data_IF_681527856291
#
_entry.id   IF_681527856291
#
_cell.length_a   1.000
_cell.length_b   1.000
_cell.length_c   1.000
_cell.angle_alpha   90.00
_cell.angle_beta   90.00
_cell.angle_gamma   90.00
#
_symmetry.space_group_name_H-M   'P 1'
#
loop_
_entity.id
_entity.type
_entity.pdbx_description
1 polymer ?
#
# COMPACT_ATOMS: atom_id res chain seq x y z
N UNK A 1 -25.37 -25.58 -12.79
CA UNK A 1 -25.06 -23.40 -12.27
C UNK A 1 -26.14 -23.05 -11.80
N UNK A 2 -25.95 -22.60 -10.83
CA UNK A 2 -27.17 -20.88 -10.48
C UNK A 2 -26.22 -19.88 -11.75
N UNK A 3 -27.21 -18.98 -12.35
CA UNK A 3 -26.40 -17.90 -13.25
C UNK A 3 -26.82 -16.75 -12.52
N UNK A 4 -25.11 -16.65 -11.34
CA UNK A 4 -24.89 -16.17 -10.52
C UNK A 4 -24.05 -15.42 -10.52
N UNK A 5 -23.13 -14.13 -9.99
CA UNK A 5 -21.96 -14.18 -9.55
C UNK A 5 -21.70 -13.31 -8.16
N UNK A 6 -20.55 -12.97 -7.74
CA UNK A 6 -19.64 -12.41 -6.85
C UNK A 6 -18.63 -11.76 -7.45
N UNK A 7 -18.94 -10.68 -6.42
CA UNK A 7 -17.95 -9.75 -6.40
C UNK A 7 -16.84 -9.16 -5.30
N UNK A 8 -15.95 -9.75 -4.92
CA UNK A 8 -15.55 -8.63 -3.37
C UNK A 8 -14.29 -8.23 -3.81
N UNK A 9 -14.37 -6.71 -2.67
CA UNK A 9 -12.86 -6.09 -2.82
C UNK A 9 -12.66 -6.39 -0.77
N UNK A 10 -11.20 -6.42 -1.22
CA UNK A 10 -10.27 -6.49 0.24
C UNK A 10 -11.10 -5.69 1.51
N UNK A 11 -10.32 -5.64 2.60
CA UNK A 11 -11.07 -4.85 3.88
C UNK A 11 -11.06 -3.60 3.54
N UNK A 12 -9.77 -3.30 3.38
CA UNK A 12 -9.63 -1.45 3.17
C UNK A 12 -9.24 -1.18 1.91
N UNK A 13 -9.15 -1.77 1.17
CA UNK A 13 -9.12 -1.42 -0.71
C UNK A 13 -7.85 -1.33 -0.53
N UNK A 14 -6.94 -2.01 -0.83
CA UNK A 14 -5.92 -2.11 -1.26
C UNK A 14 -5.29 -2.08 -2.43
N UNK A 15 -6.06 -2.91 -2.98
CA UNK A 15 -6.96 -3.51 -4.34
C UNK A 15 -7.81 -2.22 -5.13
N UNK A 16 -7.82 -1.62 -6.08
CA UNK A 16 -8.37 -0.55 -6.68
C UNK A 16 -9.17 -1.63 -7.35
N UNK A 17 -11.19 -1.44 -7.07
CA UNK A 17 -12.02 -1.93 -7.96
C UNK A 17 -13.69 -0.73 -8.27
N UNK A 18 -13.66 -0.94 -9.27
CA UNK A 18 -15.14 0.22 -9.68
C UNK A 18 -16.17 -0.97 -10.36
N UNK A 19 -17.36 -0.54 -10.22
CA UNK A 19 -18.54 -1.03 -10.43
C UNK A 19 -19.24 0.48 -11.48
N UNK A 20 -19.29 -0.07 -13.33
CA UNK A 20 -19.94 0.73 -13.90
C UNK A 20 -21.30 -0.05 -14.48
N UNK A 21 -22.29 0.85 -15.45
CA UNK A 21 -23.28 0.82 -15.44
C UNK A 21 -23.84 0.95 -16.40
N UNK A 22 -24.42 0.22 -17.42
CA UNK A 22 -25.11 0.91 -18.85
C UNK A 22 -26.22 1.44 -18.74
N UNK A 23 -27.00 1.97 -19.76
CA UNK A 23 -28.51 2.19 -19.87
C UNK A 23 -29.45 0.89 -19.91
N UNK A 24 -29.02 -0.26 -19.94
CA UNK A 24 -30.07 -1.80 -20.08
C UNK A 24 -29.60 -2.33 -18.44
N UNK A 25 -28.80 -1.46 -17.71
CA UNK A 25 -28.30 -2.00 -16.56
C UNK A 25 -27.45 -3.24 -16.10
N UNK A 26 -26.66 -3.56 -17.27
CA UNK A 26 -25.51 -4.54 -17.15
C UNK A 26 -24.61 -4.15 -16.49
N UNK A 27 -24.26 -4.73 -15.57
CA UNK A 27 -23.13 -4.25 -15.02
C UNK A 27 -21.52 -4.73 -15.24
N UNK A 28 -20.62 -3.59 -15.57
CA UNK A 28 -19.41 -3.35 -15.59
C UNK A 28 -18.17 -3.69 -14.55
N UNK A 29 -17.19 -4.77 -14.40
CA UNK A 29 -16.40 -4.53 -12.87
C UNK A 29 -15.13 -4.56 -13.65
N UNK A 30 -14.25 -3.63 -13.39
CA UNK A 30 -13.07 -3.43 -13.83
C UNK A 30 -11.63 -2.95 -12.35
N UNK A 31 -10.50 -3.04 -12.47
CA UNK A 31 -9.76 -2.72 -11.51
C UNK A 31 -9.52 -1.17 -11.51
N UNK A 32 -9.93 -0.24 -12.67
CA UNK A 32 -9.60 0.73 -13.09
C UNK A 32 -10.50 1.41 -13.75
N UNK A 33 -10.87 3.28 -13.27
CA UNK A 33 -12.23 3.53 -13.98
C UNK A 33 -11.85 3.76 -15.45
N UNK A 34 -10.90 4.10 -15.86
CA UNK A 34 -10.28 4.05 -17.51
C UNK A 34 -10.98 2.96 -18.34
N UNK A 35 -11.13 1.72 -17.71
CA UNK A 35 -11.31 0.96 -18.79
C UNK A 35 -13.02 0.59 -18.85
N UNK A 36 -14.10 1.08 -17.78
CA UNK A 36 -15.18 1.75 -17.85
C UNK A 36 -15.32 2.44 -18.48
N UNK A 37 -14.92 3.81 -18.54
CA UNK A 37 -15.17 4.86 -19.40
C UNK A 37 -15.81 4.93 -20.85
N UNK A 38 -16.85 5.33 -20.87
CA UNK A 38 -17.21 5.44 -22.12
C UNK A 38 -18.12 4.16 -22.51
N UNK A 39 -18.00 3.31 -21.69
CA UNK A 39 -18.82 1.98 -21.89
C UNK A 39 -20.12 2.15 -20.96
N UNK A 40 -20.21 2.71 -19.92
CA UNK A 40 -21.17 2.74 -18.92
C UNK A 40 -21.30 4.34 -18.68
N UNK A 41 -22.80 4.31 -17.95
CA UNK A 41 -23.76 5.68 -18.11
C UNK A 41 -23.49 6.11 -16.80
N UNK A 42 -23.30 5.22 -15.40
CA UNK A 42 -23.13 5.22 -14.11
C UNK A 42 -21.93 4.59 -13.90
N UNK A 43 -21.05 4.89 -12.69
CA UNK A 43 -19.39 5.07 -12.22
C UNK A 43 -19.38 4.89 -10.94
N UNK A 44 -18.98 3.98 -9.73
CA UNK A 44 -18.86 3.89 -8.18
C UNK A 44 -17.74 3.12 -8.30
N UNK A 45 -16.69 3.91 -7.23
CA UNK A 45 -16.09 2.97 -6.87
C UNK A 45 -16.31 1.69 -5.76
N UNK A 46 -16.30 0.58 -6.06
CA UNK A 46 -16.54 -0.41 -5.41
C UNK A 46 -15.82 -0.79 -3.78
N UNK A 47 -17.29 -0.66 -2.81
CA UNK A 47 -16.63 -0.07 -1.53
C UNK A 47 -16.17 -1.41 -0.96
N UNK A 48 -14.47 -1.16 -0.26
CA UNK A 48 -13.80 -1.78 0.17
C UNK A 48 -14.60 -2.69 1.38
N UNK A 49 -14.44 -3.87 1.87
CA UNK A 49 -14.62 -4.41 2.83
C UNK A 49 -16.08 -5.02 2.28
N UNK A 50 -16.48 -4.85 1.79
CA UNK A 50 -17.76 -5.69 0.62
C UNK A 50 -17.73 -6.15 -0.40
N UNK A 51 -18.92 -7.43 -0.60
CA UNK A 51 -19.30 -7.50 -1.59
C UNK A 51 -20.39 -7.74 -2.75
N UNK A 52 -20.41 -7.50 -3.35
CA UNK A 52 -21.60 -8.04 -4.65
C UNK A 52 -22.13 -8.84 -4.98
N UNK A 53 -23.49 -9.52 -4.33
CA UNK A 53 -23.96 -10.89 -4.94
C UNK A 53 -24.89 -10.75 -5.76
N UNK A 54 -25.40 -10.97 -7.01
CA UNK A 54 -25.73 -10.79 -8.57
C UNK A 54 -27.69 -11.34 -7.61
N UNK A 55 -27.50 -12.37 -6.32
CA UNK A 55 -28.75 -12.86 -6.44
C UNK A 55 -29.59 -11.54 -5.26
N UNK A 56 -28.49 -11.06 -4.51
CA UNK A 56 -29.33 -9.63 -3.72
C UNK A 56 -28.99 -8.15 -4.13
N UNK A 57 -28.09 -8.22 -5.63
CA UNK A 57 -28.39 -7.00 -6.08
C UNK A 57 -27.88 -5.16 -5.43
N UNK A 58 -27.18 -6.23 -4.84
CA UNK A 58 -26.21 -4.88 -3.61
C UNK A 58 -24.72 -5.19 -3.28
N UNK A 59 -24.37 -4.09 -2.85
CA UNK A 59 -23.10 -3.99 -2.03
C UNK A 59 -23.00 -4.56 -0.45
N UNK A 60 -22.51 -5.29 -0.38
CA UNK A 60 -23.15 -5.84 1.56
C UNK A 60 -21.94 -6.01 2.15
N UNK A 61 -21.36 -5.06 3.55
CA UNK A 61 -20.50 -5.00 4.45
C UNK A 61 -20.16 -7.02 4.61
N UNK A 62 -18.88 -7.31 4.38
CA UNK A 62 -18.31 -8.81 5.14
C UNK A 62 -17.35 -8.13 6.30
N UNK A 63 -16.50 -7.03 6.60
CA UNK A 63 -15.71 -7.03 6.79
C UNK A 63 -16.10 -5.98 7.85
N UNK A 64 -16.07 -6.64 9.00
CA UNK A 64 -16.36 -5.88 10.27
C UNK A 64 -15.14 -6.46 11.31
N UNK A 65 -14.95 -5.09 12.49
CA UNK A 65 -14.11 -5.75 13.88
C UNK A 65 -14.33 -4.97 14.37
N UNK A 66 -14.00 -5.44 15.76
CA UNK A 66 -14.83 -5.01 17.41
C UNK A 66 -14.01 -3.03 17.41
N UNK A 67 -12.61 -3.18 17.26
CA UNK A 67 -11.68 -2.10 17.07
C UNK A 67 -12.07 -0.78 16.44
N UNK A 68 -13.12 -0.91 15.13
CA UNK A 68 -14.04 0.19 14.80
C UNK A 68 -14.53 0.62 15.82
N UNK A 69 -14.51 0.63 17.02
CA UNK A 69 -15.49 1.55 18.08
C UNK A 69 -14.50 1.59 18.90
N UNK A 70 -14.16 2.62 19.65
CA UNK A 70 -13.51 3.16 20.64
C UNK A 70 -13.57 1.95 22.51
N UNK A 71 -14.97 1.85 22.43
CA UNK A 71 -15.50 1.25 23.42
C UNK A 71 -15.11 -0.09 23.78
N UNK A 72 -14.83 -0.74 22.39
CA UNK A 72 -14.15 -2.19 22.49
C UNK A 72 -12.51 -2.12 22.64
N UNK A 73 -11.87 -0.98 22.81
CA UNK A 73 -10.68 -0.59 22.73
C UNK A 73 -10.11 -0.18 24.21
N UNK A 74 -11.12 0.85 24.54
CA UNK A 74 -10.40 2.06 25.68
C UNK A 74 -9.51 1.11 26.67
N UNK A 75 -9.80 -0.06 26.92
CA UNK A 75 -9.01 -0.50 28.50
C UNK A 75 -8.33 -1.51 27.70
N UNK A 76 -8.00 -1.37 26.61
CA UNK A 76 -7.13 -2.77 25.83
C UNK A 76 -5.33 -2.10 26.16
N UNK A 77 -4.41 -3.63 26.33
CA UNK A 77 -2.95 -3.39 26.70
C UNK A 77 -2.85 -4.53 26.13
N UNK A 78 -1.51 -3.69 25.22
CA UNK A 78 -1.05 -4.59 24.28
C UNK A 78 0.81 -4.52 24.78
N UNK A 79 1.79 -5.30 24.63
CA UNK A 79 3.16 -5.29 25.27
C UNK A 79 3.88 -5.21 23.37
N UNK A 80 4.10 -4.26 23.29
CA UNK A 80 5.55 -3.52 22.52
C UNK A 80 6.13 -5.04 21.85
N UNK A 81 6.23 -5.88 22.81
CA UNK A 81 6.78 -7.39 22.14
C UNK A 81 5.91 -8.14 20.74
N UNK A 82 4.73 -8.02 21.30
CA UNK A 82 3.54 -8.40 20.54
C UNK A 82 2.66 -8.07 19.49
N UNK A 83 2.95 -6.23 19.31
CA UNK A 83 2.55 -5.69 18.17
C UNK A 83 3.97 -5.89 17.20
N UNK A 84 5.48 -5.81 18.06
CA UNK A 84 6.41 -5.94 17.26
C UNK A 84 6.14 -7.45 16.15
N UNK A 85 6.58 -8.71 17.11
CA UNK A 85 5.81 -10.33 16.30
C UNK A 85 4.43 -9.95 15.46
N UNK A 86 3.61 -9.03 15.39
CA UNK A 86 2.51 -9.07 15.06
C UNK A 86 2.67 -8.45 13.45
N UNK A 87 3.42 -7.29 13.46
CA UNK A 87 4.55 -6.66 12.57
C UNK A 87 5.23 -7.18 11.46
N UNK A 88 6.46 -8.16 12.24
CA UNK A 88 7.34 -9.72 11.89
C UNK A 88 6.58 -10.46 10.83
N UNK A 89 5.39 -10.94 11.45
CA UNK A 89 4.35 -11.80 11.14
C UNK A 89 4.12 -11.54 9.53
N UNK A 90 3.50 -10.29 9.66
CA UNK A 90 3.04 -9.24 8.74
C UNK A 90 3.59 -9.08 7.69
N UNK A 91 5.24 -9.01 7.12
CA UNK A 91 6.07 -8.21 6.54
C UNK A 91 6.44 -9.92 6.19
N UNK A 92 6.66 -11.03 7.02
CA UNK A 92 6.96 -12.26 7.04
C UNK A 92 5.77 -12.91 5.93
N UNK A 93 4.32 -12.99 5.94
CA UNK A 93 3.65 -13.14 4.73
C UNK A 93 3.67 -12.64 3.58
N UNK A 94 4.13 -11.38 3.37
CA UNK A 94 3.67 -10.50 2.38
C UNK A 94 5.54 -11.05 1.42
N UNK A 95 6.65 -10.99 1.74
CA UNK A 95 7.36 -11.76 1.36
C UNK A 95 7.36 -13.38 0.32
N UNK A 96 6.17 -13.70 0.54
CA UNK A 96 6.21 -15.13 0.08
C UNK A 96 5.93 -14.97 -1.88
N UNK A 97 6.51 -14.72 -2.15
CA UNK A 97 6.61 -14.56 -3.57
C UNK A 97 7.51 -15.44 -4.45
N UNK A 98 7.16 -15.97 -5.65
CA UNK A 98 8.08 -16.49 -6.56
C UNK A 98 8.40 -16.18 -7.40
N UNK A 99 8.49 -14.28 -7.53
CA UNK A 99 9.01 -13.43 -8.41
C UNK A 99 10.22 -12.71 -7.66
N UNK A 100 11.33 -11.80 -8.38
CA UNK A 100 11.67 -10.95 -7.83
C UNK A 100 11.31 -10.09 -7.28
N UNK A 101 11.07 -9.66 -5.42
CA UNK A 101 10.86 -8.73 -5.35
C UNK A 101 11.74 -7.45 -4.45
N UNK A 102 11.65 -6.24 -3.85
CA UNK A 102 12.30 -5.30 -3.17
C UNK A 102 11.53 -4.46 -2.27
N UNK A 103 11.87 -4.00 -1.77
CA UNK A 103 11.77 -2.93 -0.85
C UNK A 103 11.68 -0.74 -1.25
N UNK A 104 10.33 -0.54 -0.97
CA UNK A 104 10.80 1.40 -1.31
C UNK A 104 11.19 1.54 0.45
N UNK A 105 12.32 2.56 0.48
CA UNK A 105 12.83 2.79 1.27
C UNK A 105 13.35 4.78 1.67
N UNK A 106 12.53 5.41 2.15
CA UNK A 106 12.93 6.49 1.85
C UNK A 106 13.37 7.73 3.00
N UNK A 107 14.15 6.67 3.72
CA UNK A 107 14.64 6.63 5.08
C UNK A 107 13.81 7.48 5.96
N UNK A 108 12.50 7.31 5.94
CA UNK A 108 11.49 7.56 6.85
C UNK A 108 11.47 6.18 7.90
N UNK A 109 10.65 6.61 8.97
CA UNK A 109 10.53 5.65 10.26
C UNK A 109 9.93 4.30 9.49
N UNK A 110 8.75 4.59 8.92
CA UNK A 110 7.89 3.21 8.59
C UNK A 110 8.23 2.84 7.37
N UNK A 111 8.61 2.67 6.06
CA UNK A 111 9.84 2.61 5.66
C UNK A 111 11.37 1.66 5.92
N UNK A 112 11.81 2.30 6.90
CA UNK A 112 13.14 1.65 7.42
C UNK A 112 12.70 0.64 8.52
N UNK A 113 11.56 0.55 8.96
CA UNK A 113 11.02 -0.62 10.02
C UNK A 113 10.53 -1.95 9.03
N UNK A 114 9.68 -1.22 7.78
CA UNK A 114 9.68 -2.70 7.29
C UNK A 114 10.94 -3.30 6.06
N UNK A 115 11.91 -2.19 5.84
CA UNK A 115 12.85 -3.02 4.64
C UNK A 115 13.70 -3.41 6.38
N UNK A 116 13.86 -2.97 7.41
CA UNK A 116 14.48 -4.10 8.73
C UNK A 116 14.00 -5.55 8.71
N UNK A 117 12.77 -5.69 8.76
CA UNK A 117 11.91 -6.87 9.02
C UNK A 117 12.25 -7.21 7.71
N UNK A 118 12.00 -7.02 6.15
CA UNK A 118 12.16 -7.84 5.17
C UNK A 118 13.61 -8.41 5.01
N UNK A 119 14.56 -7.57 5.68
CA UNK A 119 16.10 -7.91 5.29
C UNK A 119 16.10 -9.17 6.58
N UNK A 120 16.06 -9.06 7.65
CA UNK A 120 15.91 -10.33 8.65
C UNK A 120 15.33 -11.35 7.89
N UNK A 121 14.06 -11.57 7.10
CA UNK A 121 13.71 -13.08 6.61
C UNK A 121 14.21 -12.82 5.27
N UNK A 122 14.45 -12.10 4.25
CA UNK A 122 15.17 -12.18 2.98
C UNK A 122 16.22 -13.44 2.93
N UNK A 123 16.98 -12.92 4.20
CA UNK A 123 18.32 -13.66 4.19
C UNK A 123 18.36 -15.58 4.75
N UNK A 124 16.72 -15.84 4.57
CA UNK A 124 16.17 -17.10 4.87
C UNK A 124 15.73 -17.60 3.57
N UNK A 125 15.93 -18.99 2.83
CA UNK A 125 15.13 -19.03 2.29
C UNK A 125 13.86 -19.38 2.74
N UNK A 126 12.70 -19.17 1.47
CA UNK A 126 11.48 -18.98 2.04
C UNK A 126 10.40 -20.45 1.55
N UNK A 127 11.12 -20.69 0.63
CA UNK A 127 10.92 -22.07 -0.18
C UNK A 127 11.08 -23.32 0.56
N UNK A 128 12.16 -23.66 1.96
CA UNK A 128 12.66 -24.19 2.72
C UNK A 128 12.18 -24.03 4.45
N UNK A 129 10.90 -23.36 4.74
CA UNK A 129 10.69 -22.80 5.86
C UNK A 129 11.97 -21.93 6.30
N UNK A 130 13.01 -21.24 5.77
CA UNK A 130 13.60 -20.59 6.55
C UNK A 130 14.69 -21.76 7.02
N UNK A 131 15.18 -23.04 6.93
CA UNK A 131 16.05 -23.85 7.45
C UNK A 131 17.57 -23.66 7.13
N UNK A 132 17.76 -23.10 5.55
CA UNK A 132 18.97 -22.34 5.13
C UNK A 132 19.16 -21.28 4.80
N UNK A 133 20.55 -20.96 4.97
CA UNK A 133 20.49 -19.58 4.51
C UNK A 133 20.64 -19.01 3.23
N UNK A 134 19.93 -18.54 2.68
CA UNK A 134 19.78 -18.29 1.34
C UNK A 134 21.09 -17.33 0.96
N UNK A 135 21.80 -18.45 0.09
CA UNK A 135 23.44 -18.05 -0.76
C UNK A 135 23.33 -16.95 -2.12
N UNK A 136 21.64 -16.20 -2.38
CA UNK A 136 20.85 -15.58 -3.13
C UNK A 136 19.37 -15.35 -2.92
N UNK A 137 18.51 -14.26 -2.58
CA UNK A 137 18.95 -13.13 -3.29
C UNK A 137 19.32 -12.10 -1.99
N UNK A 138 20.03 -10.99 -2.48
CA UNK A 138 20.50 -9.60 -1.85
C UNK A 138 18.83 -8.93 -2.11
N UNK A 139 18.64 -8.38 -0.85
CA UNK A 139 17.36 -7.43 -0.89
C UNK A 139 17.81 -6.63 -1.54
N UNK A 140 16.82 -6.00 -2.09
CA UNK A 140 17.11 -4.54 -3.53
C UNK A 140 16.33 -3.62 -2.02
N UNK A 141 16.72 -2.34 -2.22
CA UNK A 141 16.35 -1.31 -1.43
C UNK A 141 16.23 -0.13 -2.67
N UNK A 142 15.04 0.49 -2.87
CA UNK A 142 14.81 1.72 -4.05
C UNK A 142 14.07 2.96 -2.87
N UNK A 143 14.98 3.96 -3.67
CA UNK A 143 14.54 5.45 -3.25
C UNK A 143 14.92 6.18 -4.39
N UNK A 144 13.79 7.49 -4.16
CA UNK A 144 13.12 8.51 -5.76
C UNK A 144 13.18 9.90 -5.11
N UNK A 145 14.30 10.79 -5.73
CA UNK A 145 14.26 12.44 -4.96
C UNK A 145 14.79 13.18 -5.92
N UNK A 146 15.06 14.37 -6.08
CA UNK A 146 15.55 14.84 -6.74
C UNK A 146 16.75 15.13 -6.22
N UNK A 147 18.04 15.50 -7.06
CA UNK A 147 19.74 15.33 -6.89
C UNK A 147 19.83 15.85 -5.34
N UNK A 148 20.15 15.59 -4.28
CA UNK A 148 20.92 15.49 -3.27
C UNK A 148 19.48 16.44 -2.32
N UNK A 149 18.50 15.25 -2.21
CA UNK A 149 17.20 15.64 -1.26
C UNK A 149 17.78 14.74 0.15
N UNK A 150 17.26 15.53 1.20
CA UNK A 150 17.07 15.38 2.14
C UNK A 150 17.14 13.51 2.57
N UNK A 151 15.76 13.10 1.89
CA UNK A 151 15.52 12.13 2.16
C UNK A 151 16.41 11.04 1.34
N UNK A 152 16.80 11.23 0.35
CA UNK A 152 17.63 10.40 -0.23
C UNK A 152 19.14 10.08 0.57
N UNK A 153 19.68 11.02 1.26
CA UNK A 153 20.73 11.27 2.20
C UNK A 153 20.14 10.26 3.81
N UNK A 154 19.44 10.07 4.01
CA UNK A 154 18.43 9.18 5.05
C UNK A 154 18.40 8.04 4.95
N UNK A 155 17.98 7.82 3.22
CA UNK A 155 17.73 6.36 2.78
C UNK A 155 19.29 5.47 2.51
N UNK A 156 19.94 6.12 2.30
CA UNK A 156 21.51 5.78 2.45
C UNK A 156 21.92 5.46 3.63
N UNK A 157 21.78 6.59 4.60
CA UNK A 157 22.31 6.19 5.88
C UNK A 157 21.52 4.42 6.64
N UNK A 158 19.70 4.35 5.89
CA UNK A 158 19.52 2.97 6.45
C UNK A 158 19.54 1.78 5.69
N UNK A 159 20.24 2.30 4.51
CA UNK A 159 20.45 1.22 3.34
C UNK A 159 21.67 0.71 4.00
N UNK A 160 22.88 1.63 4.26
CA UNK A 160 23.78 1.41 4.65
C UNK A 160 23.99 0.50 6.67
N UNK A 161 23.17 1.06 6.88
CA UNK A 161 22.82 -0.20 8.34
C UNK A 161 21.92 -1.41 7.95
N UNK A 162 21.33 -1.42 7.10
CA UNK A 162 20.83 -2.52 7.23
C UNK A 162 21.29 -3.83 6.33
N UNK A 163 22.07 -3.39 5.31
CA UNK A 163 23.15 -3.79 4.63
C UNK A 163 22.50 -4.18 3.17
N UNK A 164 21.41 -3.51 2.54
CA UNK A 164 20.40 -3.66 1.10
C UNK A 164 21.40 -3.05 0.10
N UNK A 165 20.92 -3.87 -1.13
CA UNK A 165 21.72 -3.42 -2.62
C UNK A 165 20.74 -2.02 -3.03
N UNK A 166 21.27 -1.06 -2.55
CA UNK A 166 20.57 0.59 -2.52
C UNK A 166 20.20 0.86 -3.95
N UNK A 167 19.45 1.85 -4.15
CA UNK A 167 19.40 1.94 -5.70
C UNK A 167 18.75 3.37 -5.26
N UNK A 168 19.59 4.68 -5.85
CA UNK A 168 18.89 5.35 -5.94
C UNK A 168 18.72 6.46 -6.74
N UNK A 169 17.56 6.78 -7.14
CA UNK A 169 17.13 7.42 -8.96
C UNK A 169 16.80 8.93 -8.62
N UNK A 170 17.36 9.78 -9.41
CA UNK A 170 17.24 10.99 -9.78
C UNK A 170 16.39 11.24 -10.52
N UNK A 171 15.26 12.02 -10.38
CA UNK A 171 15.08 12.50 -11.65
C UNK A 171 14.92 13.98 -11.47
N UNK A 172 14.67 15.17 -12.62
CA UNK A 172 14.68 16.05 -12.92
C UNK A 172 13.14 17.09 -12.90
N UNK A 173 13.14 17.86 -12.53
CA UNK A 173 12.13 18.83 -12.67
C UNK A 173 10.90 18.44 -14.00
N UNK A 174 11.54 18.84 -14.70
CA UNK A 174 11.37 18.57 -16.52
C UNK A 174 10.60 16.86 -16.36
N UNK A 175 11.38 16.09 -15.97
CA UNK A 175 10.53 14.67 -16.16
C UNK A 175 9.37 14.59 -15.46
N UNK A 176 9.68 15.28 -14.23
CA UNK A 176 7.89 15.20 -13.01
C UNK A 176 6.91 16.02 -13.71
N UNK A 177 7.03 17.01 -14.02
CA UNK A 177 6.83 17.88 -15.42
C UNK A 177 5.61 17.27 -16.09
N UNK A 178 6.80 16.65 -17.12
CA UNK A 178 6.43 15.63 -18.57
C UNK A 178 5.54 14.40 -18.03
N UNK A 179 5.62 13.81 -17.32
CA UNK A 179 5.04 12.97 -16.80
C UNK A 179 3.55 12.34 -15.69
N UNK A 180 3.03 14.76 -15.29
CA UNK A 180 2.24 14.88 -14.78
C UNK A 180 0.38 14.32 -15.31
N UNK A 181 0.86 14.16 -16.95
CA UNK A 181 -0.76 13.84 -17.51
C UNK A 181 -0.62 12.55 -17.66
N UNK A 182 0.86 11.65 -17.60
CA UNK A 182 0.32 10.01 -16.83
C UNK A 182 0.29 9.52 -15.96
N UNK A 183 0.59 10.10 -14.90
CA UNK A 183 0.46 9.90 -13.83
C UNK A 183 -1.20 10.36 -13.24
N UNK A 184 -1.76 11.34 -13.97
CA UNK A 184 -3.14 11.70 -13.39
C UNK A 184 -4.28 10.67 -14.22
N UNK A 185 -3.51 10.08 -15.47
CA UNK A 185 -4.26 8.82 -16.00
C UNK A 185 -3.98 7.80 -15.36
N UNK A 186 -3.14 7.51 -14.75
CA UNK A 186 -2.95 6.31 -14.09
C UNK A 186 -3.13 5.98 -12.81
N UNK A 187 -3.40 7.61 -11.59
CA UNK A 187 -4.27 7.16 -10.23
C UNK A 187 -5.72 7.82 -10.55
N UNK A 188 -6.19 7.77 -11.80
CA UNK A 188 -7.29 8.58 -11.70
C UNK A 188 -8.11 9.48 -10.66
N UNK A 189 -7.24 10.70 -9.97
CA UNK A 189 -7.68 11.69 -9.24
C UNK A 189 -6.59 12.89 -9.88
N UNK A 190 -7.32 14.12 -9.64
CA UNK A 190 -6.97 15.55 -9.39
C UNK A 190 -6.90 15.58 -7.82
N UNK A 191 -6.80 15.24 -6.99
CA UNK A 191 -6.36 15.70 -6.07
C UNK A 191 -4.92 16.25 -6.24
N UNK A 192 -4.86 17.50 -5.38
CA UNK A 192 -2.95 17.98 -5.88
C UNK A 192 -1.93 17.21 -4.91
N UNK A 193 -2.35 16.81 -3.56
CA UNK A 193 -1.06 16.35 -2.98
C UNK A 193 -1.25 14.32 -3.56
N UNK A 194 -2.14 13.71 -3.58
CA UNK A 194 -1.70 12.75 -4.58
C UNK A 194 -1.23 12.88 -5.58
N UNK A 195 -1.69 13.60 -6.39
CA UNK A 195 -0.82 13.81 -8.02
C UNK A 195 0.63 14.38 -7.78
N UNK A 196 1.20 14.90 -6.43
CA UNK A 196 2.70 15.64 -5.65
C UNK A 196 3.35 13.99 -5.27
N UNK A 197 2.70 12.98 -4.59
CA UNK A 197 3.20 12.44 -4.25
C UNK A 197 3.25 10.66 -4.92
N UNK A 198 2.07 10.70 -5.72
CA UNK A 198 2.16 9.85 -7.27
C UNK A 198 3.57 10.22 -8.65
N UNK A 199 3.53 11.15 -8.53
CA UNK A 199 4.78 11.70 -9.45
C UNK A 199 5.78 10.84 -9.41
N UNK A 200 6.76 11.05 -8.45
CA UNK A 200 7.91 10.10 -8.17
C UNK A 200 7.83 8.96 -8.09
N UNK A 201 7.00 8.17 -7.19
CA UNK A 201 6.74 6.97 -7.31
C UNK A 201 5.92 6.09 -8.34
N UNK A 202 5.42 6.92 -9.59
CA UNK A 202 5.37 6.59 -10.78
C UNK A 202 6.84 6.57 -11.64
N UNK A 203 7.18 7.49 -11.36
CA UNK A 203 9.24 7.18 -11.79
C UNK A 203 9.96 6.16 -11.43
N UNK A 204 9.90 5.85 -10.28
CA UNK A 204 10.42 5.00 -9.62
C UNK A 204 9.84 3.27 -9.94
N UNK A 205 8.67 3.66 -10.20
CA UNK A 205 8.10 2.08 -10.44
C UNK A 205 8.59 1.58 -11.97
N UNK A 206 8.81 2.33 -12.83
CA UNK A 206 9.34 2.67 -13.75
C UNK A 206 10.81 1.81 -14.02
N UNK A 207 11.66 2.61 -13.05
CA UNK A 207 13.03 2.31 -12.98
C UNK A 207 12.78 1.10 -12.49
N UNK A 208 11.78 0.74 -11.45
CA UNK A 208 11.85 -0.91 -10.70
C UNK A 208 11.65 -2.39 -11.40
N UNK A 209 10.70 -2.07 -12.64
CA UNK A 209 10.08 -2.37 -13.53
C UNK A 209 11.31 -2.46 -14.67
N UNK A 210 12.30 -1.93 -14.73
CA UNK A 210 13.48 -1.59 -15.91
C UNK A 210 14.18 -3.01 -15.57
N UNK A 211 14.18 -2.84 -13.90
CA UNK A 211 15.69 -4.00 -13.18
C UNK A 211 14.66 -5.55 -13.10
N UNK A 212 13.92 -5.80 -13.78
CA UNK A 212 13.11 -7.04 -13.60
C UNK A 212 12.25 -7.46 -12.24
N UNK A 213 12.53 -6.30 -11.32
CA UNK A 213 11.75 -6.48 -10.14
C UNK A 213 10.27 -6.47 -10.05
N UNK A 214 9.40 -7.56 -9.76
CA UNK A 214 8.19 -6.97 -9.76
C UNK A 214 7.29 -6.80 -8.82
N UNK A 215 7.53 -6.55 -7.65
CA UNK A 215 7.04 -6.74 -6.11
C UNK A 215 7.75 -5.78 -5.61
N UNK A 216 7.36 -4.51 -4.92
CA UNK A 216 7.85 -3.87 -3.80
C UNK A 216 7.30 -3.68 -2.34
N UNK A 217 7.72 -4.00 -0.88
CA UNK A 217 7.52 -3.64 -0.13
C UNK A 217 6.88 -2.37 0.14
N UNK A 218 6.18 -1.48 0.52
CA UNK A 218 6.18 -0.19 1.13
C UNK A 218 5.95 0.11 3.01
N UNK A 219 6.06 1.13 3.25
CA UNK A 219 5.91 1.62 4.58
C UNK A 219 4.04 1.64 4.84
N UNK A 220 3.47 2.45 3.95
CA UNK A 220 2.16 3.00 3.65
C UNK A 220 0.96 2.06 4.91
N UNK A 221 -0.31 3.14 5.27
CA UNK A 221 -0.51 2.80 6.39
C UNK A 221 -0.37 3.16 7.78
N UNK A 222 1.05 3.01 7.88
CA UNK A 222 1.78 3.24 9.37
C UNK A 222 1.03 4.48 9.93
N UNK A 223 1.28 5.75 9.24
CA UNK A 223 0.84 6.82 9.75
C UNK A 223 -0.92 6.55 10.16
N UNK A 224 -1.91 6.05 9.09
CA UNK A 224 -3.32 5.85 9.35
C UNK A 224 -3.20 5.09 10.82
N UNK A 225 -2.49 3.76 11.03
CA UNK A 225 -2.62 2.80 11.94
C UNK A 225 -2.45 3.42 13.25
N UNK A 226 -1.14 4.50 13.00
CA UNK A 226 -0.23 4.68 14.51
C UNK A 226 -0.56 6.14 14.73
N UNK A 227 -1.32 7.09 13.82
CA UNK A 227 -1.00 8.01 14.14
C UNK A 227 0.20 8.92 13.81
N UNK A 228 0.41 8.70 12.88
CA UNK A 228 2.24 9.83 12.60
C UNK A 228 2.19 10.85 12.09
N UNK A 229 0.72 11.21 11.44
CA UNK A 229 0.47 12.32 10.96
C UNK A 229 0.46 13.64 12.10
N UNK A 230 1.54 14.99 11.87
CA UNK A 230 1.56 15.87 12.62
C UNK A 230 0.84 16.34 13.29
N UNK A 231 -0.99 16.22 13.04
CA UNK A 231 -1.50 17.02 13.66
C UNK A 231 -2.55 16.38 14.45
N UNK A 232 -2.00 14.69 14.99
CA UNK A 232 -2.58 13.62 15.28
C UNK A 232 -1.70 14.82 17.27
N UNK A 233 -0.59 15.14 17.35
CA UNK A 233 0.00 15.71 18.05
C UNK A 233 -1.73 16.62 18.69
N UNK A 234 -2.47 16.95 17.71
CA UNK A 234 -3.39 17.98 18.71
C UNK A 234 -4.83 17.08 19.22
N UNK A 235 -4.53 15.66 18.83
CA UNK A 235 -6.02 15.31 19.02
C UNK A 235 -6.28 14.86 20.75
N UNK A 236 -7.83 15.69 21.38
CA UNK A 236 -8.00 16.10 22.16
C UNK A 236 -7.96 14.86 23.32
N UNK A 237 -8.22 13.75 23.11
CA UNK A 237 -8.06 12.98 23.66
C UNK A 237 -7.95 11.11 23.11
N UNK A 238 -7.59 9.99 23.54
CA UNK A 238 -7.71 8.80 23.32
C UNK A 238 -8.48 8.59 22.02
N UNK A 239 -9.93 8.78 22.88
CA UNK A 239 -11.08 8.23 21.69
C UNK A 239 -11.17 9.43 19.95
N UNK A 240 -10.82 10.62 20.12
CA UNK A 240 -10.99 11.66 18.87
C UNK A 240 -9.53 10.87 18.21
N UNK A 241 -8.44 10.46 18.70
CA UNK A 241 -6.92 9.97 18.24
C UNK A 241 -7.69 8.81 17.98
N UNK A 242 -8.47 7.53 18.13
CA UNK A 242 -8.63 6.23 17.36
C UNK A 242 -9.91 6.63 16.48
N UNK A 243 -10.69 7.18 16.71
CA UNK A 243 -11.95 7.81 15.94
C UNK A 243 -11.67 8.10 14.43
N UNK A 244 -10.44 9.41 14.69
CA UNK A 244 -9.66 9.55 14.09
C UNK A 244 -8.29 8.52 12.63
N UNK A 245 -8.02 7.81 13.14
CA UNK A 245 -7.07 6.27 13.00
C UNK A 245 -8.18 5.49 11.87
N UNK A 246 -9.43 5.33 12.92
CA UNK A 246 -10.56 4.26 12.06
C UNK A 246 -10.70 5.16 10.66
N UNK A 247 -11.39 6.43 10.75
CA UNK A 247 -12.12 7.40 9.84
C UNK A 247 -10.59 7.17 8.51
N UNK A 248 -9.55 7.21 8.94
CA UNK A 248 -8.78 6.89 7.90
C UNK A 248 -8.09 5.93 7.39
N UNK A 249 -8.63 5.01 7.67
CA UNK A 249 -8.83 3.44 7.00
C UNK A 249 -9.72 2.73 6.91
N UNK A 250 -10.80 4.36 6.04
CA UNK A 250 -12.10 3.41 6.01
C UNK A 250 -12.27 4.08 4.69
#
# INVERSE_FOLDING_TARGET
EKDEFLIARDPIGVIPLYMGKDKSGEIYIASELKALEGFCDEYEPFLPGHYYWSGEGKMTRWYTRDWTTYDAVKDNNIGVGELRNALEAAVHRQLMSDVPYGVLLSGGLDSSVISAIAKKYAAKRIEENGESDAWWPQLHSFAVGLKDAPDLIKAREVADHIGTVHHEINYTIEEGLDAIRDVIYHIETYDVTTVRASTPMYLLSRYIKSMGIKMVLSGEGADEIFGGYLYFHKAPDAKAFHEETVRKLS
#
